data_IF_644221064524
#
_entry.id   IF_644221064524
#
_cell.length_a   1.000
_cell.length_b   1.000
_cell.length_c   1.000
_cell.angle_alpha   90.00
_cell.angle_beta   90.00
_cell.angle_gamma   90.00
#
_symmetry.space_group_name_H-M   'P 1'
#
loop_
_entity.id
_entity.type
_entity.pdbx_description
1 polymer ?
#
# COMPACT_ATOMS: atom_id res chain seq x y z
N UNK A 1 18.16 6.82 -16.61
CA UNK A 1 18.22 5.33 -16.15
C UNK A 1 16.77 4.92 -16.23
N UNK A 2 16.27 3.89 -17.13
CA UNK A 2 15.05 3.77 -17.29
C UNK A 2 14.02 3.21 -15.71
N UNK A 3 12.94 3.90 -15.32
CA UNK A 3 12.20 3.80 -14.28
C UNK A 3 10.79 3.27 -14.70
N UNK A 4 10.71 2.00 -14.33
CA UNK A 4 9.27 1.51 -14.78
C UNK A 4 8.59 1.65 -13.37
N UNK A 5 7.57 2.06 -12.70
CA UNK A 5 6.87 2.08 -11.50
C UNK A 5 5.33 1.04 -12.11
N UNK A 6 5.12 0.16 -11.39
CA UNK A 6 3.88 -0.44 -11.11
C UNK A 6 3.15 -0.01 -10.02
N UNK A 7 1.69 0.53 -10.37
CA UNK A 7 0.77 0.96 -9.44
C UNK A 7 -0.15 -0.42 -9.68
N UNK A 8 -1.40 0.05 -8.65
CA UNK A 8 -2.50 -0.47 -8.73
C UNK A 8 -3.63 0.10 -8.49
N UNK A 9 -4.84 -0.16 -9.70
CA UNK A 9 -6.06 0.80 -9.06
C UNK A 9 -7.39 -0.19 -8.82
N UNK A 10 -7.34 0.01 -7.42
CA UNK A 10 -8.31 -0.89 -7.05
C UNK A 10 -9.83 -0.35 -6.75
N UNK A 11 -10.85 -0.81 -6.30
CA UNK A 11 -11.99 -0.66 -5.51
C UNK A 11 -13.40 -1.50 -5.96
N UNK A 12 -14.18 -0.97 -5.15
CA UNK A 12 -15.53 -1.64 -5.30
C UNK A 12 -15.97 -2.05 -6.70
N UNK A 13 -17.40 -2.43 -7.18
CA UNK A 13 -18.09 -2.12 -8.63
C UNK A 13 -18.60 -0.83 -8.26
N UNK A 14 -18.62 -0.11 -9.25
CA UNK A 14 -19.18 0.97 -9.37
C UNK A 14 -18.02 1.97 -8.85
N UNK A 15 -17.07 1.83 -8.34
CA UNK A 15 -16.06 2.95 -8.15
C UNK A 15 -15.15 4.08 -8.95
N UNK A 16 -15.56 4.10 -10.40
CA UNK A 16 -15.05 4.64 -11.68
C UNK A 16 -13.65 4.38 -12.27
N UNK A 17 -13.29 3.17 -12.12
CA UNK A 17 -11.95 2.64 -12.27
C UNK A 17 -11.83 2.84 -14.23
N UNK A 18 -12.90 2.30 -14.94
CA UNK A 18 -12.24 2.24 -16.07
C UNK A 18 -12.36 4.10 -16.61
N UNK A 19 -12.66 4.96 -15.64
CA UNK A 19 -12.50 6.20 -16.14
C UNK A 19 -11.61 7.22 -15.76
N UNK A 20 -11.23 6.60 -14.19
CA UNK A 20 -10.30 6.76 -14.04
C UNK A 20 -8.70 6.55 -14.66
N UNK A 21 -8.39 5.26 -15.40
CA UNK A 21 -7.64 4.45 -16.77
C UNK A 21 -7.88 5.40 -17.73
N UNK A 22 -8.72 5.92 -18.25
CA UNK A 22 -8.36 7.22 -19.21
C UNK A 22 -8.22 8.73 -18.76
N UNK A 23 -8.37 9.17 -17.13
CA UNK A 23 -7.66 10.29 -16.61
C UNK A 23 -6.20 9.97 -16.62
N UNK A 24 -5.72 8.87 -15.94
CA UNK A 24 -4.47 8.03 -15.80
C UNK A 24 -3.71 8.70 -17.17
N UNK A 25 -3.95 7.67 -18.21
CA UNK A 25 -3.44 7.92 -19.62
C UNK A 25 -3.66 9.25 -19.50
N UNK A 26 -4.19 10.26 -19.93
CA UNK A 26 -4.48 11.37 -20.48
C UNK A 26 -3.35 12.90 -19.38
N UNK A 27 -3.36 12.33 -18.26
CA UNK A 27 -2.84 13.67 -17.59
C UNK A 27 -1.08 12.92 -17.20
N UNK A 28 -0.87 11.66 -17.30
CA UNK A 28 1.01 11.05 -17.46
C UNK A 28 1.16 10.99 -18.71
N UNK A 29 0.76 10.50 -19.88
CA UNK A 29 1.14 10.92 -21.30
C UNK A 29 1.36 12.22 -21.16
N UNK A 30 1.28 13.29 -20.84
CA UNK A 30 1.03 14.83 -21.43
C UNK A 30 2.79 15.24 -20.09
N UNK A 31 2.39 14.29 -19.09
CA UNK A 31 4.02 14.63 -18.60
C UNK A 31 5.18 13.71 -18.55
N UNK A 32 5.05 13.25 -19.88
CA UNK A 32 5.69 12.52 -20.41
C UNK A 32 6.36 10.83 -20.14
N UNK A 33 5.25 10.78 -19.49
CA UNK A 33 5.74 8.99 -18.84
C UNK A 33 4.86 8.12 -19.97
N UNK A 34 5.17 7.33 -20.66
CA UNK A 34 4.70 5.64 -21.18
C UNK A 34 3.50 5.62 -19.86
N UNK A 35 2.56 5.41 -20.71
CA UNK A 35 1.16 5.03 -19.82
C UNK A 35 1.33 3.40 -20.44
N UNK A 36 0.96 2.22 -19.64
CA UNK A 36 0.77 0.95 -19.73
C UNK A 36 -0.35 0.33 -19.09
N UNK A 37 -1.44 -0.15 -19.74
CA UNK A 37 -2.43 -0.68 -18.57
C UNK A 37 -2.48 -1.85 -18.47
N UNK A 38 -2.86 -2.46 -17.40
CA UNK A 38 -2.81 -4.40 -17.53
C UNK A 38 -4.03 -4.45 -17.30
N UNK A 39 -5.35 -5.02 -18.19
CA UNK A 39 -6.41 -4.75 -17.95
C UNK A 39 -7.05 -6.28 -17.26
N UNK A 40 -8.02 -5.83 -16.21
CA UNK A 40 -8.65 -7.05 -15.22
C UNK A 40 -8.89 -8.31 -15.83
N UNK A 41 -8.44 -9.37 -14.98
CA UNK A 41 -8.84 -10.74 -15.66
C UNK A 41 -9.86 -11.31 -15.49
N UNK A 42 -10.45 -10.79 -14.43
CA UNK A 42 -11.29 -11.61 -14.21
C UNK A 42 -12.90 -11.05 -15.17
N UNK A 43 -13.11 -10.09 -15.98
CA UNK A 43 -13.55 -9.77 -16.68
C UNK A 43 -13.28 -10.44 -18.16
N UNK A 44 -12.07 -10.70 -18.17
CA UNK A 44 -12.02 -11.54 -19.48
C UNK A 44 -12.32 -12.87 -19.55
N UNK A 45 -12.03 -13.65 -18.17
CA UNK A 45 -12.83 -14.87 -17.64
C UNK A 45 -14.24 -15.11 -17.99
N UNK A 46 -14.62 -14.13 -17.29
CA UNK A 46 -16.45 -14.27 -17.19
C UNK A 46 -16.87 -14.00 -18.44
N UNK A 47 -16.04 -12.70 -19.87
CA UNK A 47 -16.79 -12.65 -20.77
C UNK A 47 -16.64 -13.95 -21.79
N UNK A 48 -15.30 -14.81 -21.50
CA UNK A 48 -15.04 -15.79 -22.37
C UNK A 48 -15.75 -17.25 -21.80
N UNK A 49 -16.50 -16.96 -20.45
CA UNK A 49 -17.18 -18.39 -20.37
C UNK A 49 -16.56 -19.07 -19.05
N UNK A 50 -15.90 -18.40 -18.51
CA UNK A 50 -14.81 -19.21 -17.47
C UNK A 50 -15.38 -18.15 -16.00
N UNK A 51 -16.79 -18.62 -15.32
CA UNK A 51 -16.95 -17.96 -14.01
C UNK A 51 -16.32 -18.02 -12.83
N UNK A 52 -16.62 -17.59 -11.72
CA UNK A 52 -16.83 -18.74 -10.63
C UNK A 52 -17.57 -20.03 -11.00
N UNK A 53 -18.93 -19.76 -11.29
CA UNK A 53 -19.95 -20.27 -10.92
C UNK A 53 -19.63 -21.99 -12.19
N UNK A 54 -19.26 -21.57 -13.26
CA UNK A 54 -19.18 -22.93 -14.10
C UNK A 54 -17.88 -23.52 -13.91
N UNK A 55 -16.60 -22.83 -13.24
CA UNK A 55 -15.68 -23.72 -12.56
C UNK A 55 -15.88 -24.68 -11.74
N UNK A 56 -15.21 -25.73 -11.51
CA UNK A 56 -15.74 -27.17 -10.38
C UNK A 56 -15.63 -26.27 -8.77
N UNK A 57 -14.83 -25.41 -8.50
CA UNK A 57 -15.00 -24.90 -7.51
C UNK A 57 -14.68 -23.43 -7.18
N UNK A 58 -14.63 -22.51 -6.51
CA UNK A 58 -14.15 -20.95 -6.68
C UNK A 58 -12.62 -20.70 -6.36
N UNK A 59 -11.77 -22.50 -5.19
CA UNK A 59 -10.42 -21.84 -5.49
C UNK A 59 -9.89 -22.48 -6.85
N UNK A 60 -10.50 -23.13 -7.89
CA UNK A 60 -9.82 -23.47 -9.18
C UNK A 60 -10.34 -22.53 -9.87
N UNK A 61 -11.01 -21.46 -10.10
CA UNK A 61 -11.08 -20.36 -10.34
C UNK A 61 -10.11 -19.29 -10.46
N UNK A 62 -9.66 -19.07 -8.93
CA UNK A 62 -8.65 -18.26 -8.36
C UNK A 62 -7.55 -18.93 -8.65
N UNK A 63 -7.35 -20.17 -8.55
CA UNK A 63 -5.91 -20.38 -9.31
C UNK A 63 -5.64 -20.21 -10.90
N UNK A 64 -6.71 -20.35 -11.42
CA UNK A 64 -6.08 -19.96 -13.02
C UNK A 64 -6.45 -18.49 -12.88
N UNK A 65 -7.32 -17.58 -12.31
CA UNK A 65 -7.32 -16.11 -12.47
C UNK A 65 -5.68 -15.58 -12.10
N UNK A 66 -5.71 -15.49 -11.09
CA UNK A 66 -4.56 -15.56 -10.47
C UNK A 66 -2.94 -15.24 -11.17
N UNK A 67 -3.05 -17.08 -11.59
CA UNK A 67 -1.78 -17.60 -12.28
C UNK A 67 -1.93 -16.55 -13.84
N UNK A 68 -3.14 -16.64 -14.27
CA UNK A 68 -3.07 -15.43 -15.81
C UNK A 68 -2.57 -14.13 -15.70
N UNK A 69 -3.60 -13.46 -14.13
CA UNK A 69 -3.08 -11.84 -13.80
C UNK A 69 -1.58 -11.84 -13.77
N UNK A 70 -0.62 -12.77 -12.52
CA UNK A 70 0.72 -12.47 -12.74
C UNK A 70 1.62 -12.35 -13.91
N UNK A 71 0.72 -13.65 -15.04
CA UNK A 71 1.50 -13.92 -15.87
C UNK A 71 1.53 -12.73 -17.05
N UNK A 72 0.06 -11.66 -17.04
CA UNK A 72 0.20 -10.54 -17.85
C UNK A 72 0.84 -9.38 -17.20
N UNK A 73 1.01 -9.32 -15.67
CA UNK A 73 1.75 -8.10 -15.40
C UNK A 73 3.01 -8.46 -15.63
N UNK A 74 3.70 -9.75 -15.65
CA UNK A 74 4.88 -9.94 -15.68
C UNK A 74 5.35 -9.61 -17.05
N UNK A 75 4.80 -10.02 -18.33
CA UNK A 75 4.83 -9.72 -19.73
C UNK A 75 4.94 -8.24 -19.90
N UNK A 76 3.78 -7.33 -19.44
CA UNK A 76 4.06 -5.43 -19.08
C UNK A 76 5.07 -5.63 -18.81
N UNK A 77 5.60 -6.00 -17.81
CA UNK A 77 6.74 -5.22 -17.17
C UNK A 77 7.96 -5.35 -17.84
N UNK A 78 8.01 -6.84 -18.93
CA UNK A 78 9.27 -7.25 -19.25
C UNK A 78 9.16 -6.56 -21.12
N UNK A 79 7.76 -5.95 -20.92
CA UNK A 79 7.40 -5.56 -22.64
C UNK A 79 7.78 -3.40 -22.37
N UNK A 80 7.76 -3.36 -21.12
CA UNK A 80 8.09 -1.79 -20.82
C UNK A 80 9.80 -1.51 -20.67
N UNK A 81 10.25 -2.86 -19.82
CA UNK A 81 12.03 -2.77 -20.04
C UNK A 81 12.46 -2.85 -21.74
N UNK A 82 11.83 -3.00 -22.63
CA UNK A 82 12.18 -3.22 -23.73
C UNK A 82 11.79 -1.77 -24.90
N UNK A 83 10.57 -0.45 -24.19
CA UNK A 83 10.02 0.48 -24.85
C UNK A 83 11.04 1.53 -24.55
N UNK A 84 10.95 2.13 -25.79
CA UNK A 84 11.78 3.57 -25.69
C UNK A 84 10.99 4.52 -24.36
N UNK A 85 11.92 5.58 -23.98
CA UNK A 85 11.79 6.36 -22.75
C UNK A 85 12.47 5.83 -21.63
N UNK A 86 12.47 6.72 -20.80
CA UNK A 86 13.12 7.06 -18.98
C UNK A 86 12.14 6.86 -18.21
N UNK A 87 10.52 7.19 -18.16
CA UNK A 87 9.63 6.82 -17.14
C UNK A 87 8.28 6.13 -17.63
N UNK A 88 7.79 4.72 -17.44
CA UNK A 88 7.24 4.15 -17.72
C UNK A 88 6.36 3.98 -16.35
N UNK A 89 5.07 3.89 -16.50
CA UNK A 89 3.79 3.75 -15.50
C UNK A 89 3.13 2.53 -15.84
N UNK A 90 3.23 1.49 -15.08
CA UNK A 90 2.27 -0.03 -15.19
C UNK A 90 0.99 0.48 -14.28
N UNK A 91 -0.04 0.48 -14.75
CA UNK A 91 -1.09 1.04 -14.14
C UNK A 91 -2.07 -0.79 -14.40
N UNK A 92 -1.99 -1.43 -13.21
CA UNK A 92 -2.98 -2.77 -13.06
C UNK A 92 -4.47 -2.55 -12.99
N UNK A 93 -5.59 -2.25 -13.75
CA UNK A 93 -6.87 -2.40 -13.12
C UNK A 93 -7.15 -4.20 -12.70
N UNK A 94 -7.37 -3.49 -11.04
CA UNK A 94 -7.20 -4.61 -9.85
C UNK A 94 -5.99 -5.17 -10.23
N UNK A 95 -5.01 -5.44 -8.53
CA UNK A 95 -4.23 -6.41 -8.57
C UNK A 95 -3.91 -7.75 -7.65
N UNK A 96 -3.34 -8.32 -7.73
CA UNK A 96 -3.58 -9.49 -7.22
C UNK A 96 -3.84 -10.14 -5.63
N UNK A 97 -3.79 -9.07 -5.14
CA UNK A 97 -4.22 -9.29 -3.72
C UNK A 97 -5.89 -8.52 -3.74
N UNK A 98 -6.47 -8.35 -5.00
CA UNK A 98 -8.00 -8.05 -5.01
C UNK A 98 -8.62 -9.36 -5.17
N UNK A 99 -8.01 -10.59 -5.80
CA UNK A 99 -8.61 -11.60 -5.67
C UNK A 99 -8.65 -12.43 -4.06
N UNK A 100 -7.87 -11.71 -3.13
CA UNK A 100 -8.07 -12.17 -1.38
C UNK A 100 -9.71 -12.06 -1.22
N UNK A 101 -10.26 -10.73 -1.28
CA UNK A 101 -11.83 -10.14 -1.15
C UNK A 101 -12.83 -11.44 -1.55
N UNK A 102 -12.66 -12.07 -2.86
CA UNK A 102 -13.27 -13.26 -2.88
C UNK A 102 -12.81 -14.97 -2.59
N UNK A 103 -12.18 -15.03 -1.48
CA UNK A 103 -11.73 -16.13 -0.94
C UNK A 103 -11.87 -15.95 0.39
N UNK A 104 -12.10 -17.12 0.98
CA UNK A 104 -11.80 -17.04 2.64
C UNK A 104 -10.12 -17.34 2.97
N UNK A 105 -9.96 -17.01 4.15
CA UNK A 105 -8.06 -17.59 4.48
C UNK A 105 -7.64 -18.29 4.10
N UNK A 106 -8.45 -19.89 4.29
CA UNK A 106 -7.85 -21.06 3.57
C UNK A 106 -7.67 -21.41 2.27
N UNK A 107 -8.50 -21.18 1.06
CA UNK A 107 -8.47 -21.35 0.17
C UNK A 107 -7.59 -20.00 -0.48
N UNK A 108 -7.47 -19.03 -0.40
CA UNK A 108 -6.63 -17.68 -0.31
C UNK A 108 -4.84 -18.68 0.03
N UNK A 109 -4.99 -19.21 0.90
CA UNK A 109 -3.47 -19.70 1.51
C UNK A 109 -3.27 -20.85 0.45
N UNK A 110 -4.49 -22.00 0.21
CA UNK A 110 -4.14 -22.63 -0.77
C UNK A 110 -3.78 -22.37 -1.96
N UNK A 111 -4.43 -21.54 -2.72
CA UNK A 111 -3.86 -20.98 -3.64
C UNK A 111 -2.64 -20.02 -3.40
N UNK A 112 -2.28 -19.14 -3.39
CA UNK A 112 -1.09 -18.82 -2.58
C UNK A 112 0.28 -20.39 -2.81
N UNK A 113 -0.17 -21.53 -2.06
CA UNK A 113 1.08 -22.23 -1.76
C UNK A 113 0.76 -23.03 -3.27
N UNK A 114 -0.18 -23.18 -3.98
CA UNK A 114 -0.14 -23.92 -5.23
C UNK A 114 0.60 -23.33 -6.47
N UNK A 115 0.34 -21.36 -6.25
CA UNK A 115 0.88 -20.63 -6.98
C UNK A 115 2.78 -20.47 -6.29
N UNK A 116 3.03 -21.06 -5.08
CA UNK A 116 4.51 -20.44 -5.05
C UNK A 116 4.90 -19.27 -4.35
N UNK A 117 3.78 -18.75 -4.14
CA UNK A 117 3.76 -17.38 -3.70
C UNK A 117 3.57 -17.14 -2.13
N UNK A 118 4.02 -15.66 -1.90
CA UNK A 118 4.15 -15.12 -0.63
C UNK A 118 3.25 -14.05 -0.61
N UNK A 119 2.11 -13.69 0.96
CA UNK A 119 0.97 -12.65 0.72
C UNK A 119 1.94 -11.25 0.47
N UNK A 120 3.24 -11.65 1.29
CA UNK A 120 3.94 -10.29 1.56
C UNK A 120 4.54 -9.52 0.59
N UNK A 121 5.57 -10.37 -0.07
CA UNK A 121 5.67 -10.12 -1.23
C UNK A 121 4.61 -10.06 -2.51
N UNK A 122 3.84 -10.28 -2.52
CA UNK A 122 2.80 -10.46 -3.95
C UNK A 122 1.59 -8.72 -2.62
N UNK A 123 1.43 -8.61 -2.31
CA UNK A 123 1.37 -7.42 -1.92
C UNK A 123 2.38 -6.10 -2.27
N UNK A 124 3.52 -6.05 -1.68
CA UNK A 124 4.62 -5.12 -1.64
C UNK A 124 5.06 -5.74 -3.20
N UNK A 125 4.96 -6.13 -3.95
CA UNK A 125 5.34 -6.07 -5.21
C UNK A 125 4.69 -5.23 -6.39
N UNK A 126 3.61 -3.88 -5.59
CA UNK A 126 3.46 -3.09 -6.32
C UNK A 126 4.11 -1.95 -5.62
N UNK A 127 4.31 -0.75 -6.65
CA UNK A 127 5.24 0.50 -6.03
C UNK A 127 3.88 1.29 -5.37
N UNK A 128 3.05 1.39 -5.86
CA UNK A 128 1.68 2.08 -5.15
C UNK A 128 0.02 1.18 -5.08
N UNK A 129 -0.92 1.50 -4.64
CA UNK A 129 -1.90 1.16 -3.88
C UNK A 129 -3.51 2.59 -4.07
N UNK A 130 -3.73 2.78 -5.02
CA UNK A 130 -4.76 3.59 -4.92
C UNK A 130 -6.36 2.91 -4.81
N UNK A 131 -7.14 2.99 -3.67
CA UNK A 131 -8.21 2.32 -3.16
C UNK A 131 -9.04 3.66 -3.79
N UNK A 132 -9.96 2.73 -5.01
CA UNK A 132 -11.39 4.25 -5.77
C UNK A 132 -12.64 3.55 -4.57
N UNK A 133 -13.13 4.20 -3.37
CA UNK A 133 -14.38 4.15 -3.00
C UNK A 133 -15.56 3.82 -3.96
N UNK A 134 -15.92 2.43 -3.41
CA UNK A 134 -17.21 2.28 -4.63
C UNK A 134 -18.20 3.44 -4.28
N UNK A 135 -19.28 3.74 -5.66
CA UNK A 135 -19.82 4.75 -5.29
C UNK A 135 -21.32 4.58 -4.60
N UNK A 136 -21.42 3.25 -3.93
CA UNK A 136 -21.97 2.78 -3.09
C UNK A 136 -21.99 3.15 -1.57
N UNK A 137 -20.18 4.11 -1.43
CA UNK A 137 -20.46 4.41 -0.11
C UNK A 137 -20.53 6.24 -0.63
N UNK A 138 -21.23 6.60 0.50
CA UNK A 138 -21.25 7.96 0.17
C UNK A 138 -22.14 8.78 -1.34
N UNK A 139 -22.05 7.97 -1.83
CA UNK A 139 -23.01 8.27 -3.46
C UNK A 139 -23.67 7.56 -4.00
N UNK A 140 -24.84 6.54 -3.11
CA UNK A 140 -25.27 6.13 -3.61
C UNK A 140 -26.35 6.14 -4.61
N UNK A 141 -26.77 7.46 -4.80
CA UNK A 141 -27.59 8.01 -5.82
C UNK A 141 -27.18 7.91 -7.21
N UNK A 142 -25.41 7.71 -7.57
CA UNK A 142 -24.76 7.64 -8.52
C UNK A 142 -24.42 5.67 -9.04
N UNK A 143 -24.73 4.75 -7.79
CA UNK A 143 -24.48 3.64 -8.46
C UNK A 143 -25.76 2.61 -8.79
N UNK A 144 -24.81 2.40 -10.16
CA UNK A 144 -25.36 1.65 -11.19
C UNK A 144 -25.18 0.48 -11.60
N UNK A 145 -26.02 -0.80 -11.88
CA UNK A 145 -25.76 -1.69 -12.52
C UNK A 145 -25.70 -2.24 -14.20
N UNK A 146 -26.00 -0.56 -14.77
CA UNK A 146 -26.47 -0.84 -16.10
C UNK A 146 -25.27 -0.82 -17.03
N UNK A 147 -23.77 -0.16 -16.11
CA UNK A 147 -23.14 -0.27 -17.37
C UNK A 147 -21.93 -1.57 -17.52
N UNK A 148 -22.12 -2.48 -16.85
CA UNK A 148 -21.49 -3.76 -16.73
C UNK A 148 -22.21 -5.58 -16.83
N UNK A 149 -22.14 -5.54 -17.62
CA UNK A 149 -23.42 -7.06 -17.42
C UNK A 149 -22.74 -8.25 -16.90
N UNK A 150 -21.56 -8.15 -16.13
CA UNK A 150 -21.34 -9.07 -15.54
C UNK A 150 -21.13 -8.52 -13.73
N UNK A 151 -22.40 -7.53 -13.59
CA UNK A 151 -22.64 -6.87 -11.49
C UNK A 151 -23.82 -7.16 -11.87
N UNK A 152 -23.92 -8.35 -10.69
CA UNK A 152 -25.26 -8.56 -9.53
C UNK A 152 -25.19 -7.88 -8.30
N UNK A 153 -24.08 -7.26 -8.13
CA UNK A 153 -24.58 -7.10 -6.48
C UNK A 153 -25.19 -5.76 -6.15
N UNK A 154 -25.77 -5.81 -4.87
CA UNK A 154 -26.70 -5.25 -4.42
C UNK A 154 -25.84 -4.10 -3.55
N UNK A 155 -26.38 -2.98 -3.08
CA UNK A 155 -25.72 -1.72 -3.21
C UNK A 155 -24.30 -2.14 -1.64
N UNK A 156 -25.54 -3.07 -0.72
CA UNK A 156 -24.61 -3.32 0.44
C UNK A 156 -23.70 -4.51 0.46
N UNK A 157 -23.63 -5.36 -0.85
CA UNK A 157 -22.50 -6.30 -1.13
C UNK A 157 -21.71 -5.53 -1.84
N UNK A 158 -21.74 -4.74 -2.43
CA UNK A 158 -20.77 -3.61 -3.31
C UNK A 158 -20.02 -2.93 -2.21
N UNK A 159 -20.74 -2.53 -0.85
CA UNK A 159 -19.92 -2.15 0.02
C UNK A 159 -19.34 -3.06 1.20
N UNK A 160 -19.79 -4.07 0.97
CA UNK A 160 -18.72 -5.38 1.58
C UNK A 160 -17.65 -5.69 1.04
N UNK A 161 -17.54 -5.87 -0.43
CA UNK A 161 -16.23 -5.78 -1.07
C UNK A 161 -15.65 -4.68 -1.62
N UNK A 162 -16.05 -3.72 -0.85
CA UNK A 162 -15.34 -3.00 -1.20
C UNK A 162 -13.78 -2.38 0.25
N UNK A 163 -14.84 -2.64 1.25
CA UNK A 163 -14.49 -3.03 2.37
C UNK A 163 -13.14 -4.13 2.65
N UNK A 164 -13.59 -5.17 2.02
CA UNK A 164 -12.43 -7.03 1.94
C UNK A 164 -11.64 -5.88 0.91
N UNK A 165 -11.40 -5.03 -0.19
CA UNK A 165 -10.23 -5.02 -0.91
C UNK A 165 -9.43 -4.08 -0.26
N UNK A 166 -10.11 -3.11 0.48
CA UNK A 166 -9.41 -2.23 0.85
C UNK A 166 -8.47 -3.19 2.06
N UNK A 167 -9.33 -3.91 3.17
CA UNK A 167 -8.36 -4.94 4.15
C UNK A 167 -7.08 -5.50 3.05
N UNK A 168 -7.47 -6.46 2.11
CA UNK A 168 -6.33 -7.50 1.50
C UNK A 168 -5.36 -6.47 1.15
N UNK A 169 -5.34 -5.10 0.51
CA UNK A 169 -4.33 -3.82 0.88
C UNK A 169 -3.42 -3.29 2.24
N UNK A 170 -4.28 -3.69 3.03
CA UNK A 170 -3.72 -2.76 4.37
C UNK A 170 -2.91 -3.33 4.77
N UNK A 171 -1.27 -2.60 5.16
CA UNK A 171 -0.20 -2.77 5.24
C UNK A 171 0.61 -2.46 4.23
N UNK A 172 0.11 -1.89 3.02
CA UNK A 172 1.04 -1.44 1.64
C UNK A 172 1.67 -0.07 2.37
N UNK A 173 2.65 -0.10 2.19
CA UNK A 173 3.48 1.31 2.94
C UNK A 173 2.79 2.72 1.86
N UNK A 174 2.48 2.48 0.59
CA UNK A 174 1.99 3.64 -0.25
C UNK A 174 0.52 3.27 -0.78
N UNK A 175 -0.68 2.75 -0.02
CA UNK A 175 -1.85 2.85 0.11
C UNK A 175 -2.38 4.47 0.04
N UNK A 176 -3.44 4.66 -0.70
CA UNK A 176 -3.97 5.84 -0.48
C UNK A 176 -5.73 5.32 -0.99
N UNK A 177 -6.59 6.18 -0.68
CA UNK A 177 -8.08 5.63 -0.39
C UNK A 177 -8.40 6.99 -0.85
N UNK A 178 -9.01 7.20 -2.04
CA UNK A 178 -9.64 8.45 -2.83
C UNK A 178 -11.55 7.67 -2.84
N UNK A 179 -11.81 8.48 -1.35
CA UNK A 179 -13.68 8.57 -1.07
C UNK A 179 -14.34 9.06 -1.82
N UNK A 180 -15.64 9.26 -1.62
CA UNK A 180 -16.67 10.10 -2.47
C UNK A 180 -17.23 12.05 -1.60
N UNK A 181 -16.74 11.90 -1.10
CA UNK A 181 -16.77 13.16 -0.18
C UNK A 181 -16.96 14.48 -0.90
N UNK A 182 -16.19 14.29 -2.63
CA UNK A 182 -16.12 15.62 -3.27
C UNK A 182 -16.72 15.10 -4.92
N UNK A 183 -17.37 15.58 -5.30
CA UNK A 183 -17.87 15.43 -6.78
C UNK A 183 -16.71 14.19 -7.63
N UNK A 184 -17.68 13.51 -8.56
CA UNK A 184 -16.91 12.36 -9.34
C UNK A 184 -15.67 13.04 -10.15
N UNK A 185 -15.76 14.50 -10.37
CA UNK A 185 -14.27 14.79 -11.24
C UNK A 185 -13.16 15.48 -10.18
N UNK A 186 -13.60 15.45 -9.30
CA UNK A 186 -12.87 16.27 -7.92
C UNK A 186 -12.08 14.88 -7.59
N UNK A 187 -13.26 14.15 -7.23
CA UNK A 187 -12.44 12.41 -7.15
C UNK A 187 -11.34 12.02 -7.91
N UNK A 188 -11.62 12.88 -9.63
CA UNK A 188 -10.39 11.98 -10.27
C UNK A 188 -9.77 12.46 -10.17
N UNK A 189 -9.60 14.30 -9.93
CA UNK A 189 -8.36 15.17 -9.76
C UNK A 189 -7.49 14.72 -8.49
N UNK A 190 -8.13 14.39 -7.44
CA UNK A 190 -7.35 13.90 -6.23
C UNK A 190 -6.89 12.46 -6.37
N UNK A 191 -6.87 11.38 -7.00
CA UNK A 191 -6.59 10.22 -8.10
C UNK A 191 -5.16 10.22 -8.16
N UNK A 192 -5.39 11.32 -9.68
CA UNK A 192 -3.89 12.21 -10.36
C UNK A 192 -3.26 12.70 -9.29
N UNK A 193 -3.54 13.70 -8.41
CA UNK A 193 -2.47 14.63 -7.90
C UNK A 193 -2.20 13.18 -6.97
N UNK A 194 -2.50 12.06 -6.10
CA UNK A 194 -1.88 11.02 -5.16
C UNK A 194 -1.50 10.65 -6.24
N UNK A 195 -1.38 9.51 -7.41
CA UNK A 195 -0.10 9.45 -8.51
C UNK A 195 0.66 10.19 -8.13
N UNK A 196 0.88 11.57 -8.59
CA UNK A 196 1.93 12.67 -8.79
C UNK A 196 2.90 12.40 -8.06
N UNK A 197 2.18 12.73 -6.85
CA UNK A 197 2.48 12.86 -5.53
C UNK A 197 3.79 11.68 -5.16
N UNK A 198 3.00 10.45 -5.72
CA UNK A 198 3.90 9.41 -5.15
C UNK A 198 4.91 9.61 -6.57
N UNK A 199 4.83 9.63 -7.66
CA UNK A 199 6.12 10.05 -8.55
C UNK A 199 7.13 11.10 -8.26
N UNK A 200 6.98 11.62 -7.09
CA UNK A 200 7.72 12.58 -7.21
C UNK A 200 7.59 14.12 -7.43
N UNK A 201 6.12 14.71 -7.96
CA UNK A 201 5.34 15.62 -7.79
C UNK A 201 5.53 16.84 -6.86
N UNK A 202 6.44 18.19 -6.79
CA UNK A 202 6.29 18.47 -5.23
C UNK A 202 4.78 18.72 -4.50
N UNK A 203 5.35 18.11 -3.00
CA UNK A 203 3.49 17.53 -2.23
C UNK A 203 3.28 19.01 -2.13
N UNK A 204 1.67 19.16 -2.39
CA UNK A 204 0.33 20.00 -1.72
C UNK A 204 1.33 19.57 0.17
N UNK A 205 0.99 20.50 0.71
CA UNK A 205 1.32 19.89 2.50
C UNK A 205 0.24 19.03 2.82
N UNK A 206 1.47 17.72 3.47
CA UNK A 206 0.42 16.99 4.02
C UNK A 206 1.27 16.59 5.19
N UNK A 207 0.76 16.48 6.00
CA UNK A 207 1.56 16.78 7.62
C UNK A 207 1.39 15.71 8.09
N UNK A 208 2.79 15.08 8.47
CA UNK A 208 3.03 13.28 9.73
C UNK A 208 2.20 14.00 10.53
N UNK A 209 1.39 13.55 11.44
CA UNK A 209 1.32 13.77 12.15
C UNK A 209 1.63 12.23 13.07
N UNK A 210 2.42 12.52 14.62
CA UNK A 210 2.86 11.74 15.45
C UNK A 210 2.14 12.03 16.82
N UNK A 211 1.33 10.80 17.43
CA UNK A 211 1.07 10.71 18.67
C UNK A 211 1.57 9.54 19.96
N UNK A 212 2.08 9.91 20.65
CA UNK A 212 2.08 9.37 21.84
C UNK A 212 0.81 8.89 22.71
N UNK A 213 0.48 7.12 22.35
CA UNK A 213 -0.63 6.86 22.89
C UNK A 213 -0.64 6.05 24.07
N UNK A 214 -1.52 4.95 24.52
CA UNK A 214 -1.41 4.28 25.62
C UNK A 214 -1.04 3.12 25.19
N UNK A 215 -0.45 2.02 25.70
CA UNK A 215 -0.81 0.65 25.27
C UNK A 215 -1.96 0.11 24.81
N UNK A 216 -2.10 -0.14 23.49
CA UNK A 216 -3.20 -0.24 22.49
C UNK A 216 -3.65 -1.86 22.97
N UNK A 217 -4.75 -2.08 23.21
CA UNK A 217 -5.28 -3.92 23.26
C UNK A 217 -4.75 -4.30 21.77
N UNK A 218 -3.93 -5.24 21.80
CA UNK A 218 -3.03 -5.80 20.92
C UNK A 218 -4.14 -6.94 20.31
N UNK A 219 -5.18 -7.53 20.97
CA UNK A 219 -5.95 -8.62 20.41
C UNK A 219 -7.09 -8.26 20.30
N UNK A 220 -7.89 -6.74 20.13
CA UNK A 220 -8.44 -5.80 19.95
C UNK A 220 -8.09 -5.65 18.28
N UNK A 221 -6.63 -5.37 18.00
CA UNK A 221 -6.29 -4.63 16.74
C UNK A 221 -6.06 -5.86 16.34
N UNK A 222 -6.10 -6.86 16.08
CA UNK A 222 -5.62 -7.70 15.40
C UNK A 222 -7.17 -8.52 15.19
N UNK A 223 -8.24 -8.59 15.95
CA UNK A 223 -9.35 -8.68 15.51
C UNK A 223 -9.56 -8.11 13.99
N UNK A 224 -9.34 -6.66 14.08
CA UNK A 224 -9.73 -5.94 13.05
C UNK A 224 -9.52 -6.32 11.64
N UNK A 225 -10.50 -6.17 10.80
CA UNK A 225 -10.26 -6.69 9.62
C UNK A 225 -9.33 -5.66 8.63
N UNK A 226 -9.36 -4.16 8.87
CA UNK A 226 -8.78 -3.17 8.50
C UNK A 226 -7.53 -2.63 9.56
N UNK A 227 -7.09 -3.45 10.21
CA UNK A 227 -5.58 -3.84 10.68
C UNK A 227 -4.74 -4.70 10.39
N UNK A 228 -3.35 -4.23 10.18
CA UNK A 228 -2.63 -5.82 9.59
C UNK A 228 -1.50 -5.33 10.62
N UNK A 229 -1.13 -6.36 11.08
CA UNK A 229 0.35 -6.74 11.91
C UNK A 229 1.66 -6.68 11.32
N UNK A 230 2.80 -5.88 11.29
CA UNK A 230 3.76 -6.43 10.53
C UNK A 230 5.25 -6.31 11.51
N UNK A 231 5.85 -7.03 11.32
CA UNK A 231 7.40 -6.99 12.28
C UNK A 231 8.38 -6.51 11.06
N UNK A 232 8.89 -5.38 12.08
CA UNK A 232 9.85 -4.50 11.35
C UNK A 232 11.41 -4.30 12.06
N UNK A 233 12.39 -4.79 11.59
CA UNK A 233 13.44 -4.63 12.14
C UNK A 233 14.41 -4.07 10.99
N UNK A 234 14.94 -2.67 11.98
CA UNK A 234 16.01 -1.74 10.70
C UNK A 234 17.40 -1.66 11.63
N UNK A 235 18.30 -1.43 10.85
CA UNK A 235 19.81 -1.38 11.18
C UNK A 235 20.48 -0.05 10.86
N UNK A 236 21.26 0.39 11.46
CA UNK A 236 21.41 1.90 11.08
C UNK A 236 23.17 1.63 10.62
N UNK A 237 23.99 1.66 9.10
CA UNK A 237 24.55 1.51 8.50
C UNK A 237 26.30 2.54 9.10
N UNK A 238 27.14 2.53 8.87
CA UNK A 238 28.42 3.49 9.03
C UNK A 238 28.10 4.51 7.60
N UNK A 239 28.46 5.28 8.40
CA UNK A 239 28.19 6.54 7.23
C UNK A 239 29.23 7.24 6.90
N UNK A 240 30.13 7.80 5.79
CA UNK A 240 31.47 8.63 6.29
C UNK A 240 31.46 10.29 5.58
N UNK A 241 29.77 10.49 5.16
CA UNK A 241 29.17 11.80 4.78
C UNK A 241 28.47 12.64 5.18
N UNK A 242 28.07 11.74 6.50
CA UNK A 242 26.70 12.67 7.36
C UNK A 242 25.60 12.12 6.66
N UNK A 243 25.27 11.57 6.18
CA UNK A 243 24.16 10.76 5.21
C UNK A 243 23.37 9.62 6.56
N UNK A 244 22.38 9.72 6.83
CA UNK A 244 22.25 8.64 7.69
C UNK A 244 21.36 7.49 6.62
N UNK A 245 22.27 6.14 6.73
CA UNK A 245 21.67 5.30 6.15
C UNK A 245 21.11 4.28 7.24
N UNK A 246 20.09 3.73 6.56
CA UNK A 246 19.57 2.43 7.25
C UNK A 246 19.48 1.11 5.93
N UNK A 247 19.53 -0.25 6.83
CA UNK A 247 18.66 -0.89 6.33
C UNK A 247 17.54 -1.47 7.23
N UNK A 248 16.33 -1.64 6.54
CA UNK A 248 15.07 -2.51 6.96
C UNK A 248 14.66 -3.80 6.33
N UNK A 249 14.07 -4.70 7.10
CA UNK A 249 13.21 -6.05 7.35
C UNK A 249 12.38 -5.62 7.54
N UNK A 250 10.99 -5.87 6.69
CA UNK A 250 9.60 -5.78 6.81
C UNK A 250 9.08 -7.32 6.33
N UNK A 251 8.18 -7.23 7.44
CA UNK A 251 7.21 -8.25 7.01
C UNK A 251 6.51 -9.10 7.80
N UNK A 252 5.96 -10.46 7.87
CA UNK A 252 5.10 -11.59 8.68
C UNK A 252 5.83 -12.86 8.50
N UNK A 253 5.34 -13.53 9.75
CA UNK A 253 4.87 -15.08 9.45
C UNK A 253 6.22 -15.56 8.74
N UNK A 254 7.48 -15.54 8.85
CA UNK A 254 8.87 -15.76 7.93
C UNK A 254 8.65 -15.43 6.46
N UNK A 255 8.44 -14.47 6.23
CA UNK A 255 8.27 -14.02 4.55
C UNK A 255 8.58 -11.93 5.09
N UNK A 256 9.81 -11.76 4.49
CA UNK A 256 10.30 -10.56 4.33
C UNK A 256 10.47 -9.52 3.05
N UNK A 257 10.60 -8.37 2.76
CA UNK A 257 11.24 -7.37 2.15
C UNK A 257 11.90 -6.78 2.92
N UNK A 258 12.86 -6.35 1.95
CA UNK A 258 14.10 -5.84 2.62
C UNK A 258 14.21 -3.97 1.63
N UNK A 259 14.74 -3.44 2.16
CA UNK A 259 15.13 -2.06 1.62
C UNK A 259 16.10 -1.39 2.63
N UNK A 260 16.97 -0.55 1.70
CA UNK A 260 18.26 0.89 1.93
C UNK A 260 17.37 2.06 2.02
N UNK A 261 17.56 2.85 2.99
CA UNK A 261 17.18 3.86 2.88
C UNK A 261 18.24 4.81 3.50
N UNK A 262 18.70 5.79 2.43
CA UNK A 262 19.44 6.83 2.75
C UNK A 262 19.09 8.73 2.77
N UNK A 263 18.83 8.97 3.99
CA UNK A 263 18.41 10.47 4.23
C UNK A 263 19.82 11.08 3.67
N UNK A 264 19.57 12.18 2.96
CA UNK A 264 20.67 13.35 2.69
C UNK A 264 20.64 14.25 2.88
N UNK A 265 21.20 15.25 3.84
CA UNK A 265 21.08 16.60 3.76
C UNK A 265 21.33 17.55 2.85
N UNK A 266 20.89 18.20 2.05
CA UNK A 266 20.99 18.99 1.19
C UNK A 266 21.60 20.42 1.29
N UNK A 267 20.29 20.77 2.59
CA UNK A 267 20.40 21.82 3.46
C UNK A 267 20.15 21.78 4.47
N UNK A 268 20.30 23.02 5.60
CA UNK A 268 19.98 23.22 7.01
C UNK A 268 18.21 22.75 6.99
N UNK A 269 17.42 22.36 6.30
CA UNK A 269 15.85 22.62 5.74
C UNK A 269 15.74 21.76 5.58
N UNK A 270 16.34 21.01 3.96
CA UNK A 270 16.05 20.03 2.96
C UNK A 270 16.62 18.83 3.25
N UNK A 271 15.99 17.56 3.89
CA UNK A 271 16.42 16.16 3.57
C UNK A 271 15.48 15.53 2.74
N UNK A 272 16.70 14.77 1.82
CA UNK A 272 16.06 13.83 0.57
C UNK A 272 15.71 12.72 1.39
N UNK A 273 15.40 11.66 1.13
CA UNK A 273 15.41 10.38 1.57
C UNK A 273 14.97 9.48 0.09
N UNK A 274 16.08 8.53 -0.25
CA UNK A 274 15.92 7.93 -1.17
C UNK A 274 15.85 6.56 -0.49
N UNK A 275 15.06 5.77 -1.14
CA UNK A 275 14.95 3.98 -0.97
C UNK A 275 14.69 3.25 -2.06
N UNK A 276 15.62 2.49 -1.69
CA UNK A 276 15.92 1.53 -2.61
C UNK A 276 15.26 0.17 -1.76
N UNK A 277 14.64 -0.78 -2.62
CA UNK A 277 14.36 -2.62 -2.75
C UNK A 277 15.58 -2.98 -3.01
N UNK A 278 15.89 -4.23 -2.20
CA UNK A 278 17.14 -5.14 -1.56
C UNK A 278 16.91 -6.82 -2.18
N UNK A 279 17.24 -7.12 -2.73
CA UNK A 279 17.59 -8.26 -2.38
C UNK A 279 17.81 -9.30 -1.06
N UNK A 280 17.43 -10.60 -0.65
CA UNK A 280 17.97 -10.97 0.86
C UNK A 280 19.57 -11.34 1.00
N UNK A 281 20.25 -10.92 0.15
CA UNK A 281 21.82 -11.59 -0.13
C UNK A 281 21.99 -10.14 -0.04
N UNK A 282 21.61 -8.78 -0.63
CA UNK A 282 22.47 -7.50 -0.90
C UNK A 282 21.96 -6.89 0.81
N UNK A 283 20.53 -7.25 1.58
CA UNK A 283 20.53 -7.05 2.55
C UNK A 283 21.43 -7.60 3.68
N UNK A 284 21.65 -8.92 3.75
CA UNK A 284 22.65 -9.64 4.60
C UNK A 284 24.26 -9.03 4.60
N UNK A 285 24.85 -8.62 3.25
CA UNK A 285 25.72 -7.92 2.49
C UNK A 285 25.64 -6.45 3.53
N UNK A 286 24.61 -5.55 3.81
CA UNK A 286 24.76 -4.21 4.21
C UNK A 286 25.10 -4.58 5.50
N UNK A 287 24.20 -5.53 6.23
CA UNK A 287 24.43 -5.58 7.66
C UNK A 287 25.62 -5.75 8.28
N UNK A 288 26.61 -6.60 7.09
CA UNK A 288 27.92 -6.20 7.85
C UNK A 288 28.46 -4.78 7.85
N UNK A 289 28.04 -4.10 7.35
CA UNK A 289 28.33 -2.51 7.90
C UNK A 289 27.65 -1.94 8.65
N UNK A 290 26.85 -2.90 9.51
CA UNK A 290 26.20 -1.97 10.44
C UNK A 290 27.53 -1.33 11.78
N UNK A 291 26.24 -0.17 11.83
CA UNK A 291 27.26 0.98 12.66
C UNK A 291 27.27 0.18 14.45
N UNK A 292 28.29 -0.31 14.75
CA UNK A 292 28.52 -0.27 15.89
C UNK A 292 27.97 0.24 17.32
N UNK A 293 27.93 1.62 17.14
CA UNK A 293 27.51 2.90 17.86
C UNK A 293 25.77 2.35 18.10
N UNK A 294 25.56 2.12 17.18
CA UNK A 294 23.50 1.74 17.47
C UNK A 294 23.24 0.79 17.18
N UNK A 295 22.04 0.76 18.32
CA UNK A 295 21.30 -0.77 18.46
C UNK A 295 20.12 -0.67 17.34
N UNK A 296 19.79 -2.09 16.40
CA UNK A 296 18.69 -2.38 15.70
C UNK A 296 17.57 -1.96 16.60
N UNK A 297 16.75 -1.27 15.73
CA UNK A 297 15.21 -0.95 16.10
C UNK A 297 14.41 -2.17 15.93
N UNK A 298 13.45 -2.68 16.27
CA UNK A 298 12.96 -3.94 16.27
C UNK A 298 11.18 -3.38 16.51
N UNK A 299 10.62 -3.21 16.17
CA UNK A 299 9.15 -3.12 16.28
C UNK A 299 7.92 -3.86 15.53
N UNK A 300 6.89 -4.28 16.23
CA UNK A 300 5.86 -4.82 15.80
C UNK A 300 4.49 -3.17 15.26
N UNK A 301 4.48 -2.94 13.54
CA UNK A 301 3.60 -2.02 13.33
C UNK A 301 2.17 -3.16 13.06
N UNK A 302 1.22 -1.90 13.59
CA UNK A 302 -0.18 -1.79 13.14
C UNK A 302 -0.46 -1.10 12.35
N UNK A 303 -1.08 -1.64 11.27
CA UNK A 303 -1.48 -0.64 9.92
C UNK A 303 -2.74 -0.44 10.00
N UNK A 304 -3.79 0.37 10.40
CA UNK A 304 -5.01 0.51 10.42
C UNK A 304 -5.42 1.59 9.56
N UNK A 305 -6.02 1.48 8.84
CA UNK A 305 -6.95 2.10 7.79
C UNK A 305 -8.42 2.46 8.74
N UNK A 306 -8.92 4.00 8.75
CA UNK A 306 -10.03 3.99 9.56
C UNK A 306 -10.82 5.51 8.92
N UNK A 307 -11.46 5.22 8.21
CA UNK A 307 -12.17 6.27 7.09
C UNK A 307 -11.29 6.20 6.18
N UNK A 308 -10.59 7.76 5.65
CA UNK A 308 -9.64 8.07 4.96
C UNK A 308 -8.23 7.75 4.96
N UNK A 309 -7.98 7.76 6.15
CA UNK A 309 -7.06 7.88 6.63
C UNK A 309 -6.29 6.60 7.19
N UNK A 310 -5.03 6.29 7.51
CA UNK A 310 -4.14 5.57 7.51
C UNK A 310 -3.28 5.59 8.38
N UNK A 311 -3.76 4.83 9.48
CA UNK A 311 -2.61 4.88 11.06
C UNK A 311 -1.47 3.81 10.63
N UNK A 312 -0.72 4.19 11.55
CA UNK A 312 0.28 3.33 12.09
C UNK A 312 1.03 2.90 13.80
N UNK A 313 0.38 2.01 14.26
CA UNK A 313 0.59 2.01 15.46
C UNK A 313 1.99 1.08 15.87
N UNK A 314 3.33 1.38 16.35
CA UNK A 314 4.49 1.18 16.70
C UNK A 314 4.54 0.64 18.08
N UNK A 315 4.52 -0.55 18.13
CA UNK A 315 4.63 -1.32 19.43
C UNK A 315 6.57 -1.41 19.68
N UNK A 316 7.05 -0.89 20.35
CA UNK A 316 8.30 -0.93 20.44
C UNK A 316 8.52 -1.71 21.88
N UNK A 317 9.20 -3.01 21.72
CA UNK A 317 9.46 -4.27 23.03
C UNK A 317 10.05 -3.82 24.14
N UNK A 318 10.56 -2.06 24.56
CA UNK A 318 10.86 -1.49 25.74
C UNK A 318 10.40 -0.80 26.07
N UNK A 319 8.26 -0.33 25.22
CA UNK A 319 7.89 -0.04 26.18
C UNK A 319 6.44 -1.03 25.94
N UNK A 320 5.90 -0.87 27.48
CA UNK A 320 5.10 -1.74 28.05
C UNK A 320 3.78 -0.68 28.32
N UNK A 321 4.38 0.13 28.07
CA UNK A 321 2.84 1.21 29.01
C UNK A 321 2.05 2.12 27.81
N UNK A 322 3.38 2.19 26.69
CA UNK A 322 2.81 3.31 25.40
C UNK A 322 3.19 2.58 24.26
N UNK A 323 2.80 3.47 23.21
CA UNK A 323 3.11 2.78 22.09
C UNK A 323 2.76 4.50 21.25
N UNK A 324 4.25 4.32 19.63
CA UNK A 324 3.62 5.74 18.69
C UNK A 324 2.43 5.32 18.11
N UNK A 325 1.65 6.15 17.82
CA UNK A 325 0.88 6.64 16.42
C UNK A 325 1.14 7.52 15.62
N UNK A 326 1.20 7.14 13.95
CA UNK A 326 1.43 8.19 13.25
C UNK A 326 0.51 8.38 12.23
N UNK A 327 0.10 9.41 11.37
CA UNK A 327 -0.92 9.30 10.47
C UNK A 327 -0.72 10.46 9.57
N UNK A 328 -0.86 10.00 8.48
CA UNK A 328 -0.31 11.29 7.11
C UNK A 328 -2.19 11.33 6.63
N UNK A 329 -1.88 12.98 6.68
CA UNK A 329 -3.06 13.58 6.70
C UNK A 329 -2.88 15.04 5.56
N UNK A 330 -3.79 15.11 4.62
CA UNK A 330 -3.51 16.28 3.53
C UNK A 330 -4.09 17.42 4.59
N UNK A 331 -3.22 18.70 4.09
CA UNK A 331 -3.61 19.65 4.77
C UNK A 331 -5.39 20.16 5.06
N UNK A 332 -6.20 19.41 4.34
CA UNK A 332 -7.85 19.99 4.08
C UNK A 332 -8.50 19.11 4.47
N UNK A 333 -7.73 17.94 4.83
CA UNK A 333 -8.35 17.07 5.82
C UNK A 333 -8.94 16.92 7.06
N UNK A 334 -9.88 16.28 7.57
CA UNK A 334 -9.78 16.39 9.34
C UNK A 334 -9.36 15.46 10.04
N UNK A 335 -8.42 15.58 10.89
CA UNK A 335 -7.67 14.90 11.60
C UNK A 335 -8.89 13.65 12.38
N UNK A 336 -9.28 12.32 12.27
CA UNK A 336 -10.01 11.52 13.15
C UNK A 336 -9.63 9.98 13.71
N UNK A 337 -9.21 10.53 15.05
CA UNK A 337 -8.42 9.53 15.40
C UNK A 337 -9.55 8.77 16.27
N UNK A 338 -9.21 7.13 15.86
CA UNK A 338 -10.52 5.98 16.34
C UNK A 338 -10.53 5.93 18.19
N UNK A 339 -11.52 6.07 18.31
CA UNK A 339 -11.89 6.14 19.87
C UNK A 339 -11.18 5.05 20.97
N UNK A 340 -11.16 4.16 20.15
CA UNK A 340 -9.80 2.65 20.99
C UNK A 340 -8.56 3.23 21.25
N UNK A 341 -8.18 4.65 20.41
CA UNK A 341 -6.84 5.14 20.52
C UNK A 341 -6.86 5.99 21.71
N UNK A 342 -6.45 5.53 22.71
CA UNK A 342 -6.27 7.05 23.70
C UNK A 342 -4.56 7.46 23.86
N UNK A 343 -4.72 8.53 23.18
CA UNK A 343 -4.12 9.86 22.94
C UNK A 343 -3.37 10.25 24.14
N UNK A 344 -1.94 9.88 24.73
CA UNK A 344 -1.12 10.88 25.90
C UNK A 344 -0.78 12.36 25.37
N UNK A 345 -0.45 11.90 24.24
CA UNK A 345 0.10 13.86 23.44
C UNK A 345 0.20 13.65 22.63
N UNK A 346 0.58 14.73 21.36
CA UNK A 346 1.40 14.83 20.36
C UNK A 346 2.73 15.42 20.31
N UNK A 347 3.46 14.70 19.34
CA UNK A 347 4.92 14.60 19.37
C UNK A 347 5.48 14.69 18.12
N UNK A 348 4.61 15.41 17.59
CA UNK A 348 4.96 16.15 15.93
C UNK A 348 6.17 16.77 16.05
N UNK A 349 6.80 16.88 15.49
CA UNK A 349 8.61 17.41 15.72
C UNK A 349 9.03 17.16 16.74
N UNK A 350 8.71 16.35 17.59
CA UNK A 350 9.53 15.93 18.31
C UNK A 350 11.11 14.93 18.56
N UNK A 351 12.26 15.09 18.41
CA UNK A 351 13.00 14.33 17.80
C UNK A 351 13.47 13.47 18.79
N UNK A 352 13.28 13.30 20.45
CA UNK A 352 13.20 12.99 21.31
C UNK A 352 12.11 11.47 20.44
N UNK A 353 11.53 11.23 20.25
CA UNK A 353 10.50 10.16 19.94
C UNK A 353 11.02 9.54 18.08
N UNK A 354 12.14 10.60 17.58
CA UNK A 354 12.46 9.54 16.18
C UNK A 354 13.15 8.19 16.29
N UNK A 355 12.82 7.58 15.78
CA UNK A 355 13.49 6.46 15.55
C UNK A 355 15.41 6.61 15.45
N UNK A 356 15.62 7.34 15.21
CA UNK A 356 17.35 7.69 15.12
C UNK A 356 17.47 8.00 16.61
N UNK A 357 17.36 8.65 17.52
CA UNK A 357 17.24 8.96 18.57
C UNK A 357 16.74 7.93 19.73
N UNK A 358 15.47 7.11 18.82
CA UNK A 358 15.50 5.49 19.96
C UNK A 358 16.60 4.57 19.85
N UNK A 359 17.21 4.54 18.80
CA UNK A 359 18.58 3.84 18.19
C UNK A 359 18.98 3.89 19.59
N UNK A 360 19.58 5.00 19.54
CA UNK A 360 20.74 5.55 20.64
C UNK A 360 20.27 5.40 22.39
N UNK A 361 19.44 5.02 22.61
CA UNK A 361 19.14 5.07 23.69
C UNK A 361 19.25 3.58 24.82
N UNK A 362 19.69 2.01 23.50
CA UNK A 362 20.27 0.90 24.04
C UNK A 362 18.96 0.58 24.76
N UNK A 363 17.92 -0.02 24.48
CA UNK A 363 17.17 -0.41 24.79
C UNK A 363 16.98 -2.08 25.28
#
# INVERSE_FOLDING_TARGET
MKKITKIVVTGGPCAGKSTAMSWIQNAFTQKGYTVLFVPETATEFISGGVCPWTCGTNEDYQKCQMELQLTKERLFHRAASTMPGENILIVCDRGAMDNKAYMNDEEFAHVLGFLGLDEVRLRDGYDAVFHLVTAAKGAEQFYTTANNQARYETVEEAVAIDDKLLASWTGHPHLRIIDNTTDFSQKMRRLISEISIFLGAPMPCREERRFLIEYPDVEALEKLPNCRRIEISQTYLKSTGGDEIRVRQRGMGGSYIYYQTIKRKVSDTERVEIERRLTQDEYLELLMEADPTRHPIRKTRYCLTWGIQSFVIDLYPFWQDRALAEVDISAEDELQIPGFIKVIKEVTGDDDYSNYVLANRGW
#
